data_IF_303676115359
#
_entry.id   IF_303676115359
#
_cell.length_a   1.000
_cell.length_b   1.000
_cell.length_c   1.000
_cell.angle_alpha   90.00
_cell.angle_beta   90.00
_cell.angle_gamma   90.00
#
_symmetry.space_group_name_H-M   'P 1'
#
loop_
_entity.id
_entity.type
_entity.pdbx_description
1 polymer ?
#
# COMPACT_ATOMS: atom_id res chain seq x y z
N UNK A 1 27.50 -0.29 -11.67
CA UNK A 1 27.44 -0.18 -10.02
C UNK A 1 27.33 -1.71 -10.11
N UNK A 2 28.96 -2.62 -10.05
CA UNK A 2 29.31 -4.09 -9.72
C UNK A 2 28.68 -4.33 -8.40
N UNK A 3 28.21 -5.81 -8.92
CA UNK A 3 27.28 -6.69 -7.38
C UNK A 3 28.22 -6.81 -6.25
N UNK A 4 29.72 -6.81 -6.47
CA UNK A 4 30.50 -6.34 -5.34
C UNK A 4 30.77 -5.01 -4.58
N UNK A 5 29.70 -3.66 -5.15
CA UNK A 5 29.68 -2.90 -4.45
C UNK A 5 28.51 -2.54 -3.57
N UNK A 6 27.67 -3.76 -3.82
CA UNK A 6 26.83 -3.87 -3.07
C UNK A 6 26.51 -4.19 -1.91
N UNK A 7 27.37 -5.20 -1.59
CA UNK A 7 27.56 -6.41 -0.65
C UNK A 7 28.17 -5.68 0.61
N UNK A 8 29.03 -4.73 0.26
CA UNK A 8 30.19 -3.96 0.87
C UNK A 8 30.03 -3.00 1.89
N UNK A 9 29.31 -2.69 3.70
CA UNK A 9 29.72 -1.51 3.76
C UNK A 9 30.10 -0.59 3.89
N UNK A 10 31.77 -0.46 4.22
CA UNK A 10 32.65 0.31 3.49
C UNK A 10 32.31 0.60 2.27
N UNK A 11 32.70 -0.23 1.45
CA UNK A 11 32.34 0.48 -0.24
C UNK A 11 31.40 1.20 0.16
N UNK A 12 30.18 0.66 0.43
CA UNK A 12 29.12 1.57 0.21
C UNK A 12 29.23 3.33 0.95
N UNK A 13 29.92 3.11 2.23
CA UNK A 13 30.27 4.35 2.87
C UNK A 13 31.22 5.41 2.12
N UNK A 14 32.22 4.66 1.12
CA UNK A 14 33.15 5.37 0.25
C UNK A 14 32.64 5.74 -0.63
N UNK A 15 31.85 5.24 -1.28
CA UNK A 15 30.87 5.42 -2.55
C UNK A 15 30.24 6.23 -1.79
N UNK A 16 28.90 6.96 -1.29
CA UNK A 16 28.52 8.02 -0.39
C UNK A 16 29.06 9.39 -0.43
N UNK A 17 30.59 8.69 -0.03
CA UNK A 17 31.45 10.19 0.68
C UNK A 17 32.33 11.02 -0.64
N UNK A 18 31.80 10.01 -2.15
CA UNK A 18 32.54 10.79 -2.92
C UNK A 18 31.35 10.74 -4.05
N UNK A 19 30.27 10.44 -4.26
CA UNK A 19 29.03 10.79 -4.62
C UNK A 19 27.84 12.13 -4.11
N UNK A 20 28.41 12.27 -2.82
CA UNK A 20 27.40 13.01 -2.23
C UNK A 20 27.34 14.48 -2.37
N UNK A 21 29.33 14.76 -2.56
CA UNK A 21 29.27 16.49 -3.07
C UNK A 21 29.47 16.76 -4.53
N UNK A 22 29.20 15.49 -5.29
CA UNK A 22 28.69 15.53 -6.68
C UNK A 22 27.08 15.40 -7.39
N UNK A 23 26.23 15.40 -6.26
CA UNK A 23 25.01 15.32 -6.62
C UNK A 23 23.87 16.28 -7.25
N UNK A 24 24.47 17.29 -7.69
CA UNK A 24 24.26 18.72 -8.33
C UNK A 24 24.68 18.39 -9.90
N UNK A 25 25.80 17.89 -9.86
CA UNK A 25 26.75 17.69 -11.14
C UNK A 25 26.04 16.09 -11.93
N UNK A 26 25.85 15.19 -10.74
CA UNK A 26 24.94 13.88 -11.23
C UNK A 26 23.76 14.56 -12.41
N UNK A 27 22.97 15.08 -11.18
CA UNK A 27 21.57 15.96 -11.70
C UNK A 27 21.68 16.05 -12.99
N UNK A 28 23.03 16.83 -13.09
CA UNK A 28 22.63 17.63 -14.10
C UNK A 28 23.03 17.16 -15.68
N UNK A 29 23.76 15.90 -15.32
CA UNK A 29 24.02 15.21 -16.61
C UNK A 29 23.05 14.27 -16.30
N UNK A 30 22.17 13.66 -15.47
CA UNK A 30 21.33 12.54 -16.06
C UNK A 30 20.22 13.75 -16.77
N UNK A 31 19.72 14.73 -16.20
CA UNK A 31 18.93 15.80 -17.27
C UNK A 31 19.44 16.06 -19.11
N UNK A 32 20.99 16.74 -18.87
CA UNK A 32 20.92 17.00 -20.40
C UNK A 32 21.12 15.43 -20.92
N UNK A 33 21.78 14.79 -20.49
CA UNK A 33 22.34 13.12 -21.17
C UNK A 33 21.62 12.28 -21.44
N UNK A 34 20.74 12.06 -20.75
CA UNK A 34 19.82 10.76 -20.88
C UNK A 34 18.45 11.25 -20.94
N UNK A 35 18.02 11.97 -20.11
CA UNK A 35 16.49 12.72 -20.09
C UNK A 35 16.07 13.47 -21.36
N UNK A 36 16.98 14.22 -21.65
CA UNK A 36 16.73 15.44 -22.71
C UNK A 36 16.75 14.49 -23.84
N UNK A 37 17.95 13.72 -24.41
CA UNK A 37 18.26 12.82 -25.16
C UNK A 37 16.78 12.05 -25.52
N UNK A 38 16.49 11.17 -24.09
CA UNK A 38 14.83 10.19 -24.40
C UNK A 38 13.68 10.75 -24.90
N UNK A 39 13.63 12.26 -24.18
CA UNK A 39 12.34 13.04 -24.50
C UNK A 39 12.00 13.24 -25.81
N UNK A 40 13.32 13.96 -26.45
CA UNK A 40 13.51 14.16 -28.05
C UNK A 40 13.14 12.85 -28.84
N UNK A 41 13.71 11.74 -28.33
CA UNK A 41 13.38 10.70 -29.32
C UNK A 41 11.71 9.94 -29.15
N UNK A 42 11.57 10.35 -27.95
CA UNK A 42 10.30 9.81 -27.62
C UNK A 42 8.78 10.34 -28.17
N UNK A 43 9.00 12.04 -28.74
CA UNK A 43 8.17 12.56 -29.59
C UNK A 43 8.69 12.74 -31.35
N UNK A 44 9.75 12.14 -31.51
CA UNK A 44 10.06 11.50 -32.79
C UNK A 44 9.33 10.40 -33.49
N UNK A 45 8.67 9.83 -31.89
CA UNK A 45 7.74 8.44 -32.17
C UNK A 45 6.57 8.77 -32.11
N UNK A 46 5.99 9.94 -31.43
CA UNK A 46 4.49 10.78 -31.65
C UNK A 46 4.10 10.59 -29.82
N UNK A 47 5.46 10.06 -29.15
CA UNK A 47 4.79 10.55 -27.50
C UNK A 47 4.97 11.82 -26.99
N UNK A 48 4.19 12.02 -26.19
CA UNK A 48 4.20 13.13 -25.47
C UNK A 48 5.99 13.18 -24.34
N UNK A 49 6.39 12.53 -24.44
CA UNK A 49 7.11 12.46 -23.41
C UNK A 49 7.56 11.15 -22.66
N UNK A 50 8.47 11.50 -21.19
CA UNK A 50 8.83 10.46 -20.72
C UNK A 50 8.28 10.35 -19.05
N UNK A 51 7.68 9.55 -18.47
CA UNK A 51 7.42 9.26 -17.16
C UNK A 51 8.02 8.01 -16.44
N UNK A 52 8.75 8.76 -15.30
CA UNK A 52 9.58 7.50 -14.19
C UNK A 52 8.83 7.58 -13.80
N UNK A 53 8.68 6.03 -12.75
CA UNK A 53 7.97 5.25 -11.57
C UNK A 53 9.07 4.80 -10.98
N UNK A 54 9.31 5.53 -8.95
CA UNK A 54 10.02 4.68 -8.56
C UNK A 54 9.57 4.35 -7.57
N UNK A 55 9.24 2.85 -7.79
CA UNK A 55 8.64 2.45 -7.11
C UNK A 55 9.14 2.00 -5.58
N UNK A 56 8.89 1.15 -4.50
CA UNK A 56 9.30 0.65 -3.18
C UNK A 56 10.10 1.56 -2.53
N UNK A 57 10.32 2.99 -2.70
CA UNK A 57 10.34 3.67 -2.04
C UNK A 57 9.92 4.05 -0.60
N UNK A 58 8.72 4.01 -0.40
CA UNK A 58 7.85 3.91 0.31
C UNK A 58 8.09 2.64 1.58
N UNK A 59 9.04 1.21 1.07
CA UNK A 59 9.34 1.02 1.85
C UNK A 59 11.02 1.00 2.98
N UNK A 60 11.05 1.91 2.81
CA UNK A 60 12.54 2.71 3.52
C UNK A 60 12.15 2.46 4.80
N UNK A 61 13.07 1.80 5.71
CA UNK A 61 13.23 2.15 7.51
C UNK A 61 13.24 2.97 7.78
N UNK A 62 12.41 3.28 8.72
CA UNK A 62 12.64 4.18 9.68
C UNK A 62 14.07 4.07 10.71
N UNK A 63 15.02 4.33 10.29
CA UNK A 63 16.09 4.36 10.78
C UNK A 63 17.48 5.38 10.45
N UNK A 64 17.99 6.21 11.47
CA UNK A 64 18.60 6.76 11.56
C UNK A 64 19.58 6.71 10.52
N UNK A 65 19.92 7.49 9.18
CA UNK A 65 20.90 8.05 8.51
C UNK A 65 22.05 7.86 9.14
N UNK A 66 23.30 7.06 8.29
CA UNK A 66 24.61 7.85 8.57
C UNK A 66 25.16 8.89 8.20
N UNK A 67 24.36 9.89 7.61
CA UNK A 67 24.72 11.13 6.99
C UNK A 67 23.87 12.48 7.59
N UNK A 68 22.91 11.81 8.57
CA UNK A 68 21.83 12.78 8.97
C UNK A 68 21.12 12.17 10.46
N UNK A 69 21.27 13.12 11.35
CA UNK A 69 20.70 13.09 12.87
C UNK A 69 18.96 12.37 12.53
N UNK A 70 18.33 12.99 11.76
CA UNK A 70 17.35 12.39 11.02
C UNK A 70 16.96 11.27 10.86
N UNK A 71 15.48 10.70 10.86
CA UNK A 71 15.15 9.53 9.86
C UNK A 71 15.72 9.34 8.52
N UNK A 72 15.73 8.34 7.86
CA UNK A 72 16.19 8.22 6.23
C UNK A 72 14.99 8.52 5.73
N UNK A 73 13.81 8.00 5.60
CA UNK A 73 12.39 8.87 4.82
C UNK A 73 12.39 10.48 4.83
N UNK A 74 12.85 10.93 6.34
CA UNK A 74 12.80 12.35 6.35
C UNK A 74 14.11 13.49 5.57
N UNK A 75 15.11 12.51 5.75
CA UNK A 75 16.32 12.79 5.07
C UNK A 75 15.97 12.83 3.71
N UNK A 76 15.30 11.74 3.05
CA UNK A 76 15.24 11.64 1.67
C UNK A 76 14.60 12.28 1.05
N UNK A 77 13.21 12.11 1.71
CA UNK A 77 12.03 13.49 0.82
C UNK A 77 12.21 14.69 1.32
N UNK A 78 12.80 14.96 2.31
CA UNK A 78 11.87 16.05 3.20
C UNK A 78 13.66 17.20 3.14
N UNK A 79 14.83 16.75 3.25
CA UNK A 79 16.16 17.27 3.10
C UNK A 79 16.22 17.83 1.60
N UNK A 80 16.60 16.22 1.03
CA UNK A 80 16.89 16.07 0.06
C UNK A 80 15.55 16.24 -1.05
N UNK A 81 14.52 16.49 -0.81
CA UNK A 81 13.44 16.51 -1.84
C UNK A 81 13.34 17.76 -2.88
N UNK A 82 13.74 18.51 -2.76
CA UNK A 82 14.22 19.51 -4.10
C UNK A 82 14.92 19.00 -5.12
N UNK A 83 16.40 18.70 -4.43
CA UNK A 83 16.80 17.40 -5.28
C UNK A 83 15.97 16.09 -6.10
N UNK A 84 14.79 15.92 -5.63
CA UNK A 84 14.30 14.76 -6.15
C UNK A 84 13.06 15.04 -6.97
N UNK A 85 13.14 16.60 -7.10
CA UNK A 85 12.08 17.10 -7.80
C UNK A 85 12.82 17.68 -9.05
N UNK A 86 14.07 17.93 -9.29
CA UNK A 86 15.01 18.36 -10.68
C UNK A 86 15.19 17.61 -11.53
N UNK A 87 14.52 16.28 -11.72
CA UNK A 87 14.64 15.49 -12.72
C UNK A 87 13.77 16.24 -13.85
N UNK A 88 13.93 16.51 -15.12
CA UNK A 88 13.69 16.69 -15.92
C UNK A 88 12.72 16.23 -16.89
N UNK A 89 11.60 15.36 -15.99
CA UNK A 89 10.31 14.67 -17.36
C UNK A 89 9.65 14.69 -15.61
N UNK A 90 8.59 13.92 -15.72
CA UNK A 90 7.65 13.72 -14.71
C UNK A 90 8.14 12.49 -14.04
N UNK A 91 7.55 12.82 -12.38
CA UNK A 91 8.08 11.19 -11.79
C UNK A 91 7.07 11.15 -10.75
N UNK A 92 6.83 9.85 -10.24
CA UNK A 92 6.03 9.35 -9.39
C UNK A 92 6.81 8.73 -8.49
N UNK A 93 7.23 9.42 -7.19
CA UNK A 93 7.55 8.74 -6.30
C UNK A 93 6.73 8.15 -5.27
N UNK A 94 6.84 6.79 -4.88
CA UNK A 94 5.75 6.18 -3.46
C UNK A 94 7.02 6.87 -2.64
N UNK A 95 5.80 6.93 -1.12
CA UNK A 95 6.61 7.47 -0.18
C UNK A 95 6.22 7.02 0.93
N UNK A 96 6.89 6.64 1.96
CA UNK A 96 6.44 6.03 3.04
C UNK A 96 5.35 7.04 3.70
N UNK A 97 4.66 6.30 4.27
CA UNK A 97 3.25 6.93 4.65
C UNK A 97 3.20 7.18 6.37
N UNK A 98 4.76 7.28 7.03
CA UNK A 98 4.97 7.58 8.22
C UNK A 98 5.02 8.93 7.75
N UNK A 99 5.85 8.96 6.51
CA UNK A 99 5.93 11.07 6.40
C UNK A 99 4.73 11.48 6.09
N UNK A 100 3.58 10.67 6.07
CA UNK A 100 1.82 11.70 5.67
C UNK A 100 1.65 12.12 7.28
N UNK A 101 1.92 10.91 7.99
CA UNK A 101 1.19 10.93 9.29
C UNK A 101 2.16 11.57 10.64
N UNK A 102 3.45 11.91 10.22
CA UNK A 102 4.17 12.71 10.64
C UNK A 102 4.50 14.41 10.22
N UNK A 103 4.57 14.95 11.37
CA UNK A 103 4.70 16.48 11.04
C UNK A 103 5.75 17.08 10.28
N UNK A 104 6.36 16.20 9.53
CA UNK A 104 7.16 16.86 8.34
C UNK A 104 6.46 16.52 7.19
N UNK A 105 5.02 16.35 7.00
CA UNK A 105 4.19 16.42 6.01
C UNK A 105 4.00 17.67 5.41
N UNK A 106 3.88 18.87 5.73
CA UNK A 106 3.79 20.51 5.41
C UNK A 106 5.26 20.15 4.49
N UNK A 107 6.23 20.43 4.93
CA UNK A 107 7.66 20.47 4.60
C UNK A 107 7.97 19.34 3.42
N UNK A 108 7.48 18.43 3.61
CA UNK A 108 7.32 17.32 2.23
C UNK A 108 6.59 17.92 0.96
N UNK A 109 5.32 18.44 1.46
CA UNK A 109 4.50 18.86 0.56
C UNK A 109 5.23 19.98 -0.06
N UNK A 110 5.86 20.78 0.46
CA UNK A 110 6.88 22.14 -0.14
C UNK A 110 7.50 21.63 -0.92
N UNK A 111 8.61 20.67 -0.42
CA UNK A 111 10.33 20.64 -0.87
C UNK A 111 10.14 19.45 -2.20
N UNK A 112 8.99 18.57 -2.23
CA UNK A 112 8.92 17.56 -3.02
C UNK A 112 7.46 17.74 -3.63
N UNK A 113 6.36 18.04 -3.19
CA UNK A 113 5.15 18.32 -4.03
C UNK A 113 4.71 19.39 -4.77
N UNK A 114 5.82 20.05 -4.39
CA UNK A 114 5.28 21.35 -4.90
C UNK A 114 4.12 22.46 -4.85
N UNK A 115 4.05 21.86 -3.35
CA UNK A 115 2.51 22.83 -2.93
C UNK A 115 1.85 22.28 -2.75
N UNK A 116 1.77 20.71 -3.19
CA UNK A 116 0.72 19.31 -3.60
C UNK A 116 1.02 18.30 -2.22
N UNK A 117 -0.31 17.91 -1.55
CA UNK A 117 0.02 17.02 -0.57
C UNK A 117 0.32 15.45 -1.26
N UNK A 118 0.87 14.71 -1.19
CA UNK A 118 0.99 13.19 -1.50
C UNK A 118 -0.13 12.61 -1.49
N UNK A 119 -0.73 12.21 -2.88
CA UNK A 119 -1.91 11.06 -2.82
C UNK A 119 -1.96 10.02 -1.86
N UNK A 120 -2.56 9.98 -1.14
CA UNK A 120 -2.84 8.37 -0.60
C UNK A 120 -3.94 7.56 -1.84
N UNK A 121 -3.39 6.40 -2.00
CA UNK A 121 -4.36 5.45 -2.29
C UNK A 121 -5.02 4.46 -1.39
N UNK A 122 -6.45 4.85 -1.34
CA UNK A 122 -7.42 4.23 0.39
C UNK A 122 -7.29 2.64 0.15
N UNK A 123 -7.85 1.80 0.92
CA UNK A 123 -8.70 0.63 0.04
C UNK A 123 -9.79 0.89 -0.61
N UNK A 124 -10.38 -0.30 -1.41
CA UNK A 124 -11.49 -0.65 -2.09
C UNK A 124 -12.36 -0.21 -0.88
N UNK A 125 -13.67 0.43 -0.83
CA UNK A 125 -14.55 0.12 0.57
C UNK A 125 -15.82 -1.36 0.02
N UNK A 126 -15.66 -1.92 1.22
CA UNK A 126 -16.24 -3.52 1.28
C UNK A 126 -17.68 -2.84 1.98
N UNK A 127 -17.21 -1.94 2.78
CA UNK A 127 -18.42 -1.14 3.79
C UNK A 127 -18.47 -0.02 3.74
N UNK A 128 -19.60 0.73 4.13
CA UNK A 128 -19.24 1.98 4.10
C UNK A 128 -19.05 2.26 5.48
N UNK A 129 -18.90 3.42 6.36
CA UNK A 129 -18.39 4.22 7.20
C UNK A 129 -19.66 3.98 8.30
N UNK A 130 -20.89 3.50 7.62
CA UNK A 130 -21.79 3.15 8.87
C UNK A 130 -22.26 1.73 9.10
N UNK A 131 -21.14 1.13 8.73
CA UNK A 131 -21.29 -0.42 8.03
C UNK A 131 -22.36 -0.77 7.43
N UNK A 132 -22.41 0.04 6.45
CA UNK A 132 -23.47 -0.32 5.51
C UNK A 132 -22.64 -1.60 4.73
N UNK A 133 -23.00 -2.07 3.87
CA UNK A 133 -22.34 -2.82 2.21
C UNK A 133 -21.95 -1.77 1.51
N UNK A 134 -20.66 -1.64 0.90
CA UNK A 134 -20.11 -0.69 -0.35
C UNK A 134 -20.38 -1.74 -1.60
N UNK A 135 -21.77 -2.27 -1.75
CA UNK A 135 -22.59 -2.57 -2.96
C UNK A 135 -20.86 -1.96 -4.67
N UNK A 136 -20.55 -0.95 -4.89
CA UNK A 136 -19.66 -0.48 -6.18
C UNK A 136 -18.16 -1.43 -5.32
N UNK A 137 -17.54 -1.34 -4.77
CA UNK A 137 -16.19 -1.50 -4.17
C UNK A 137 -16.26 -3.09 -4.19
N UNK A 138 -17.62 -3.55 -3.74
CA UNK A 138 -17.84 -5.33 -3.58
C UNK A 138 -17.57 -5.72 -5.07
N UNK A 139 -18.57 -4.82 -6.05
CA UNK A 139 -18.64 -5.45 -7.67
C UNK A 139 -16.97 -4.90 -8.35
N UNK A 140 -16.08 -4.18 -7.78
CA UNK A 140 -14.94 -4.20 -8.57
C UNK A 140 -13.83 -5.42 -7.72
N UNK A 141 -14.27 -5.61 -6.70
CA UNK A 141 -12.99 -6.93 -6.37
C UNK A 141 -13.45 -8.28 -6.63
N UNK A 142 -15.08 -8.24 -6.80
CA UNK A 142 -15.55 -9.59 -7.77
C UNK A 142 -14.81 -9.14 -9.14
N UNK A 143 -15.03 -8.10 -9.51
CA UNK A 143 -14.70 -7.84 -10.93
C UNK A 143 -12.61 -8.22 -11.20
N UNK A 144 -12.27 -7.57 -10.27
CA UNK A 144 -10.85 -7.64 -10.41
C UNK A 144 -10.49 -9.37 -9.94
N UNK A 145 -10.80 -10.20 -8.89
CA UNK A 145 -10.69 -11.47 -9.08
C UNK A 145 -10.79 -12.07 -10.33
N UNK A 146 -12.28 -11.95 -11.01
CA UNK A 146 -12.50 -13.25 -12.05
C UNK A 146 -11.90 -12.31 -13.06
N UNK A 147 -11.78 -11.09 -13.67
CA UNK A 147 -10.45 -10.84 -15.07
C UNK A 147 -9.20 -11.49 -14.65
N UNK A 148 -8.95 -12.27 -13.54
CA UNK A 148 -7.60 -12.63 -13.66
C UNK A 148 -7.43 -13.99 -14.71
N UNK A 149 -9.03 -14.69 -13.90
CA UNK A 149 -9.28 -15.99 -14.33
C UNK A 149 -9.67 -16.06 -16.14
N UNK A 150 -10.40 -14.25 -16.71
CA UNK A 150 -10.99 -14.33 -17.63
C UNK A 150 -10.56 -12.85 -18.39
N UNK A 151 -9.54 -13.03 -18.30
CA UNK A 151 -8.98 -11.51 -19.01
C UNK A 151 -9.21 -11.20 -19.84
N UNK A 152 -10.16 -11.37 -21.41
CA UNK A 152 -10.39 -11.29 -22.09
C UNK A 152 -12.14 -10.96 -22.51
N UNK A 153 -12.93 -11.14 -21.59
CA UNK A 153 -13.98 -11.35 -21.30
C UNK A 153 -14.61 -10.34 -20.34
N UNK A 154 -16.04 -9.68 -20.88
CA UNK A 154 -16.26 -8.60 -20.50
C UNK A 154 -17.25 -8.37 -19.01
N UNK A 155 -17.11 -7.32 -18.74
CA UNK A 155 -17.28 -7.33 -16.89
C UNK A 155 -19.48 -8.14 -16.80
N UNK A 156 -19.71 -7.85 -17.65
CA UNK A 156 -20.86 -8.92 -17.46
C UNK A 156 -21.24 -10.21 -17.73
N UNK A 157 -19.92 -10.58 -18.44
CA UNK A 157 -20.28 -12.23 -19.11
C UNK A 157 -19.08 -12.78 -17.68
N UNK A 158 -17.99 -11.99 -17.29
CA UNK A 158 -17.27 -12.49 -16.25
C UNK A 158 -18.12 -12.78 -14.84
N UNK A 159 -18.75 -12.18 -14.47
CA UNK A 159 -19.94 -12.92 -13.44
C UNK A 159 -20.91 -13.80 -13.82
N UNK A 160 -21.72 -13.89 -14.76
CA UNK A 160 -22.11 -15.46 -15.33
C UNK A 160 -20.71 -16.57 -15.33
N UNK A 161 -19.62 -16.46 -15.83
CA UNK A 161 -18.53 -17.16 -15.28
C UNK A 161 -17.92 -17.99 -13.83
N UNK A 162 -18.56 -17.27 -12.67
CA UNK A 162 -18.65 -17.48 -11.07
C UNK A 162 -17.93 -18.46 -10.91
N UNK A 163 -18.79 -19.53 -11.18
CA UNK A 163 -18.86 -20.93 -11.20
C UNK A 163 -17.47 -21.72 -11.98
N UNK A 164 -17.08 -21.15 -12.75
CA UNK A 164 -15.71 -21.76 -12.93
C UNK A 164 -15.09 -21.43 -12.20
N UNK A 165 -14.74 -20.50 -11.08
CA UNK A 165 -13.59 -20.20 -10.18
C UNK A 165 -14.18 -20.22 -8.91
N UNK A 166 -15.42 -20.19 -8.55
CA UNK A 166 -15.62 -20.58 -7.00
C UNK A 166 -16.90 -21.18 -7.19
N UNK A 167 -17.49 -22.21 -5.82
CA UNK A 167 -18.72 -22.71 -6.18
C UNK A 167 -19.61 -22.16 -6.00
N UNK A 168 -19.67 -20.59 -5.84
CA UNK A 168 -21.16 -19.85 -5.42
C UNK A 168 -20.30 -18.31 -5.71
N UNK A 169 -21.41 -17.27 -5.94
CA UNK A 169 -21.07 -16.31 -5.58
C UNK A 169 -20.95 -15.36 -4.63
N UNK A 170 -21.48 -15.98 -3.59
CA UNK A 170 -21.72 -15.80 -1.90
C UNK A 170 -20.34 -16.86 -1.43
N UNK A 171 -19.11 -17.41 -1.92
CA UNK A 171 -17.84 -17.22 -1.66
C UNK A 171 -17.02 -16.72 -2.03
N UNK A 172 -16.70 -15.87 -3.61
CA UNK A 172 -16.21 -14.81 -3.62
C UNK A 172 -16.74 -13.87 -2.91
N UNK A 173 -18.01 -13.55 -2.65
CA UNK A 173 -18.75 -12.16 -1.66
C UNK A 173 -17.64 -12.39 -0.60
N UNK A 174 -17.39 -13.72 -0.19
CA UNK A 174 -16.97 -13.70 1.22
C UNK A 174 -15.57 -13.50 1.24
N UNK A 175 -14.77 -13.66 0.07
CA UNK A 175 -13.18 -13.46 -0.42
C UNK A 175 -13.14 -11.91 -0.11
N UNK A 176 -14.28 -11.35 -1.10
CA UNK A 176 -13.88 -9.83 -1.21
C UNK A 176 -14.20 -9.08 0.26
N UNK A 177 -15.17 -9.48 1.48
CA UNK A 177 -15.74 -9.35 2.26
C UNK A 177 -14.49 -8.95 3.30
N UNK A 178 -14.00 -10.24 3.35
CA UNK A 178 -13.20 -10.43 4.87
C UNK A 178 -11.41 -10.32 4.31
N UNK A 179 -11.40 -9.78 2.55
CA UNK A 179 -10.13 -8.43 2.13
C UNK A 179 -10.19 -7.20 2.82
N UNK A 180 -11.20 -6.49 3.47
CA UNK A 180 -11.49 -5.19 3.57
C UNK A 180 -10.84 -4.56 2.77
N UNK A 181 -10.97 -4.53 1.52
CA UNK A 181 -10.94 -3.82 -0.10
C UNK A 181 -9.35 -4.20 -0.48
N UNK A 182 -8.46 -4.55 0.82
CA UNK A 182 -7.08 -4.47 0.73
C UNK A 182 -6.34 -6.19 -0.23
N UNK A 183 -6.55 -5.30 -1.58
CA UNK A 183 -6.00 -6.18 -2.93
C UNK A 183 -5.15 -7.29 -2.51
N UNK A 184 -3.78 -6.84 -1.61
CA UNK A 184 -2.96 -8.00 -1.70
C UNK A 184 -3.38 -9.37 -0.64
N UNK A 185 -4.32 -8.59 0.15
CA UNK A 185 -4.86 -10.04 1.55
C UNK A 185 -5.87 -10.23 0.49
N UNK A 186 -6.36 -10.15 -0.49
CA UNK A 186 -7.34 -11.02 -1.48
C UNK A 186 -6.67 -11.81 -2.09
N UNK A 187 -5.48 -11.32 -2.85
CA UNK A 187 -4.54 -11.95 -4.11
C UNK A 187 -3.87 -13.05 -3.14
N UNK A 188 -3.51 -12.77 -1.64
CA UNK A 188 -2.85 -13.95 -0.56
C UNK A 188 -3.91 -15.08 -0.57
N UNK A 189 -5.23 -15.15 0.11
CA UNK A 189 -6.08 -15.63 0.32
C UNK A 189 -6.22 -16.47 -0.96
N UNK A 190 -6.88 -16.06 -2.23
CA UNK A 190 -7.50 -16.48 -3.24
C UNK A 190 -5.93 -17.02 -3.65
N UNK A 191 -4.57 -17.09 -3.60
CA UNK A 191 -3.69 -17.71 -3.92
C UNK A 191 -3.60 -19.17 -2.71
N UNK A 192 -3.96 -18.98 -1.85
CA UNK A 192 -3.89 -20.37 -0.39
C UNK A 192 -4.96 -20.92 -0.80
N UNK A 193 -6.02 -20.53 -1.30
CA UNK A 193 -7.14 -21.52 -1.58
C UNK A 193 -6.31 -22.52 -3.13
N UNK A 194 -5.98 -21.75 -4.45
CA UNK A 194 -5.79 -22.47 -5.39
C UNK A 194 -4.19 -23.35 -5.04
N UNK A 195 -3.58 -23.11 -4.01
CA UNK A 195 -2.48 -24.42 -3.49
C UNK A 195 -3.11 -25.70 -3.18
N UNK A 196 -4.61 -25.46 -2.48
CA UNK A 196 -5.07 -26.88 -1.99
C UNK A 196 -5.95 -27.62 -2.86
N UNK A 197 -6.59 -26.59 -3.97
CA UNK A 197 -7.58 -27.65 -4.75
C UNK A 197 -7.34 -26.59 -6.26
N UNK A 198 -7.98 -26.87 -7.17
CA UNK A 198 -7.86 -26.69 -8.36
C UNK A 198 -9.74 -26.03 -8.60
N UNK A 199 -9.66 -24.49 -9.14
CA UNK A 199 -11.13 -24.49 -9.40
C UNK A 199 -11.98 -25.07 -9.53
N UNK A 200 -13.33 -24.90 -9.42
CA UNK A 200 -13.94 -24.32 -8.31
C UNK A 200 -14.02 -24.20 -7.20
N UNK A 201 -13.00 -22.86 -6.10
CA UNK A 201 -12.74 -22.98 -4.98
C UNK A 201 -14.39 -23.21 -3.92
N UNK A 202 -14.14 -24.37 -3.35
CA UNK A 202 -15.12 -24.84 -2.40
C UNK A 202 -15.31 -23.32 -1.34
N UNK A 203 -16.00 -23.11 -0.68
CA UNK A 203 -16.76 -22.00 0.39
C UNK A 203 -15.49 -22.90 2.05
N UNK A 204 -15.20 -24.14 1.55
CA UNK A 204 -14.67 -24.91 3.11
C UNK A 204 -13.12 -24.91 2.73
N UNK A 205 -12.66 -24.46 1.64
CA UNK A 205 -11.09 -24.24 1.41
C UNK A 205 -11.21 -22.67 1.43
N UNK A 206 -11.94 -21.80 0.89
CA UNK A 206 -11.88 -20.32 1.47
C UNK A 206 -11.60 -20.42 2.90
N UNK A 207 -12.45 -20.74 3.90
CA UNK A 207 -12.59 -20.47 5.09
C UNK A 207 -11.15 -21.09 5.81
N UNK A 208 -10.82 -21.93 5.43
CA UNK A 208 -9.44 -22.23 5.84
C UNK A 208 -8.00 -21.75 5.48
N UNK A 209 -8.22 -20.84 4.72
CA UNK A 209 -7.05 -19.78 3.88
C UNK A 209 -7.64 -18.51 4.72
N UNK A 210 -8.71 -18.15 4.95
CA UNK A 210 -8.98 -17.41 5.47
C UNK A 210 -8.68 -17.12 7.35
N UNK A 211 -9.12 -18.42 7.96
CA UNK A 211 -8.29 -19.12 9.15
C UNK A 211 -7.00 -18.88 9.08
N UNK A 212 -6.09 -19.02 8.65
CA UNK A 212 -4.37 -19.73 8.44
C UNK A 212 -4.29 -17.95 8.04
N UNK A 213 -4.76 -16.86 7.55
CA UNK A 213 -4.41 -15.16 7.31
C UNK A 213 -4.80 -15.18 8.70
N UNK A 214 -5.99 -15.07 9.10
CA UNK A 214 -6.45 -14.68 10.80
C UNK A 214 -5.50 -14.78 11.63
N UNK A 215 -5.13 -15.75 11.69
CA UNK A 215 -4.19 -16.51 13.07
C UNK A 215 -2.73 -16.45 12.70
N UNK A 216 -2.51 -15.89 11.12
CA UNK A 216 -0.96 -15.21 11.09
C UNK A 216 -1.19 -13.90 11.79
N UNK A 217 -2.01 -12.89 11.31
CA UNK A 217 -2.25 -11.16 11.80
C UNK A 217 -2.15 -11.72 13.43
N UNK A 218 -3.17 -12.37 13.78
CA UNK A 218 -3.20 -12.70 15.24
C UNK A 218 -2.06 -12.72 16.27
N UNK A 219 -0.97 -13.77 15.69
CA UNK A 219 0.29 -13.94 16.46
C UNK A 219 1.22 -12.61 16.77
N UNK A 220 0.70 -11.27 15.94
CA UNK A 220 1.83 -10.46 15.86
C UNK A 220 1.12 -9.14 16.71
N UNK A 221 -0.24 -9.27 17.45
CA UNK A 221 -1.07 -8.85 18.01
C UNK A 221 -0.45 -8.72 19.54
N UNK A 222 0.06 -7.88 20.26
CA UNK A 222 -0.29 -7.43 22.00
C UNK A 222 -1.25 -6.66 22.47
N UNK A 223 -1.15 -6.87 23.70
CA UNK A 223 -2.66 -6.24 24.56
C UNK A 223 -2.74 -5.09 24.38
N UNK A 224 -1.70 -3.86 23.99
CA UNK A 224 -1.83 -2.38 23.94
C UNK A 224 -1.85 -1.71 22.75
N UNK A 225 -1.60 -2.97 21.92
CA UNK A 225 -2.13 -2.62 20.49
C UNK A 225 -3.66 -2.99 20.68
N UNK A 226 -4.14 -4.37 20.75
CA UNK A 226 -5.61 -4.43 21.40
C UNK A 226 -6.47 -3.27 21.72
N UNK A 227 -5.82 -2.63 22.45
CA UNK A 227 -6.54 -1.55 23.25
C UNK A 227 -6.87 -0.29 22.35
N UNK A 228 -5.91 0.06 21.29
CA UNK A 228 -5.62 0.98 20.00
C UNK A 228 -6.43 0.83 19.12
N UNK A 229 -6.76 -0.55 18.87
CA UNK A 229 -7.76 -1.15 17.88
C UNK A 229 -9.08 -0.90 18.24
N UNK A 230 -9.44 -1.03 19.45
CA UNK A 230 -11.14 -0.78 20.28
C UNK A 230 -10.92 0.79 20.35
N UNK A 231 -10.38 1.87 20.42
CA UNK A 231 -9.93 2.75 20.33
C UNK A 231 -10.56 3.44 19.02
N UNK A 232 -9.63 2.43 17.83
CA UNK A 232 -10.25 2.62 15.89
C UNK A 232 -11.74 2.78 15.92
N UNK A 233 -11.79 1.04 16.39
CA UNK A 233 -13.77 1.26 16.67
C UNK A 233 -14.42 2.25 16.95
N UNK A 234 -14.05 2.96 17.65
CA UNK A 234 -14.90 3.73 18.33
C UNK A 234 -14.76 5.64 17.50
N UNK A 235 -13.51 5.78 17.80
CA UNK A 235 -13.24 6.84 16.62
C UNK A 235 -13.15 6.92 15.73
N UNK A 236 -12.97 5.80 14.58
CA UNK A 236 -13.00 5.72 12.98
C UNK A 236 -11.42 6.80 13.08
N UNK A 237 -10.66 6.70 13.61
CA UNK A 237 -9.75 7.50 13.07
C UNK A 237 -8.11 6.61 13.81
N UNK A 238 -7.17 7.35 12.79
CA UNK A 238 -5.89 7.05 13.42
C UNK A 238 -5.04 8.49 13.93
N UNK A 239 -4.27 8.53 14.43
CA UNK A 239 -3.96 9.67 14.85
C UNK A 239 -2.22 9.64 15.12
N UNK A 240 -1.34 10.65 14.32
CA UNK A 240 0.57 10.63 14.61
C UNK A 240 1.05 9.42 14.01
N UNK A 241 2.22 9.57 14.15
CA UNK A 241 3.28 8.70 13.64
C UNK A 241 2.98 7.10 14.62
N UNK A 242 3.04 6.92 15.65
CA UNK A 242 2.96 5.90 16.22
C UNK A 242 1.86 5.21 16.49
N UNK A 243 0.47 5.49 16.49
CA UNK A 243 -0.26 4.59 15.98
C UNK A 243 -0.33 3.96 14.64
N UNK A 244 0.09 4.96 13.87
CA UNK A 244 0.63 4.44 12.35
C UNK A 244 1.38 3.62 12.13
N UNK A 245 2.45 3.55 12.49
CA UNK A 245 3.54 2.61 12.85
C UNK A 245 2.83 1.23 12.82
N UNK A 246 2.18 1.27 14.53
CA UNK A 246 1.74 -0.11 14.84
C UNK A 246 0.44 -0.54 14.05
N UNK A 247 -0.59 0.51 13.73
CA UNK A 247 -1.81 -0.49 12.86
C UNK A 247 -1.93 -0.68 11.72
N UNK A 248 -1.30 0.56 11.16
CA UNK A 248 -1.75 0.41 9.74
C UNK A 248 -0.78 -0.57 9.03
N UNK A 249 0.75 -0.16 9.22
CA UNK A 249 1.52 -0.96 8.89
C UNK A 249 1.66 -2.47 8.82
N UNK A 250 1.24 -2.79 10.23
CA UNK A 250 0.90 -4.10 10.17
C UNK A 250 -0.27 -4.87 10.02
N UNK A 251 -0.89 -4.05 8.70
CA UNK A 251 -2.23 -4.62 8.53
C UNK A 251 -3.26 -5.10 9.43
N UNK A 252 -3.65 -4.10 10.46
CA UNK A 252 -3.95 -4.65 11.38
C UNK A 252 -5.85 -3.42 11.07
N UNK A 253 -5.55 -2.45 10.58
CA UNK A 253 -6.37 -1.39 10.23
C UNK A 253 -5.93 -0.69 9.23
N UNK A 254 -7.17 -0.26 8.01
CA UNK A 254 -7.58 -0.15 6.49
C UNK A 254 -7.59 1.23 6.69
N UNK A 255 -7.21 1.94 5.67
CA UNK A 255 -7.80 3.72 5.81
C UNK A 255 -8.59 3.36 4.51
N UNK A 256 -9.91 4.09 4.55
CA UNK A 256 -11.03 4.27 3.41
C UNK A 256 -11.12 5.99 3.47
N UNK A 257 -11.80 6.32 2.18
CA UNK A 257 -11.99 7.65 1.70
C UNK A 257 -13.67 7.68 1.63
N UNK A 258 -14.14 8.72 2.20
CA UNK A 258 -15.31 9.17 1.30
C UNK A 258 -15.55 10.81 1.18
N UNK A 259 -16.92 11.02 0.85
CA UNK A 259 -16.70 12.22 1.06
C UNK A 259 -17.17 13.23 2.55
N UNK A 260 -16.58 12.43 3.44
CA UNK A 260 -16.44 13.39 4.75
C UNK A 260 -14.65 13.16 4.88
N UNK A 261 -14.01 12.79 3.73
CA UNK A 261 -12.51 12.06 3.87
C UNK A 261 -12.37 10.95 4.83
N UNK A 262 -11.13 10.75 5.13
CA UNK A 262 -10.24 9.60 5.59
C UNK A 262 -11.15 9.20 6.55
N UNK A 263 -11.15 7.55 7.02
CA UNK A 263 -12.04 6.86 8.01
C UNK A 263 -10.86 5.79 8.06
N UNK A 264 -11.44 5.39 9.08
CA UNK A 264 -10.30 3.86 9.71
C UNK A 264 -11.00 2.71 10.15
N UNK A 265 -10.79 1.67 9.47
CA UNK A 265 -11.59 0.54 10.39
C UNK A 265 -10.92 -1.04 10.41
N UNK A 266 -11.06 -1.86 11.30
CA UNK A 266 -10.22 -3.22 11.18
C UNK A 266 -10.17 -3.71 9.84
N UNK A 267 -9.36 -4.58 9.98
CA UNK A 267 -9.20 -5.81 9.19
C UNK A 267 -10.03 -6.59 9.28
N UNK A 268 -10.89 -6.70 8.54
CA UNK A 268 -11.91 -8.13 8.76
C UNK A 268 -12.26 -9.09 9.21
N UNK A 269 -10.65 -9.69 9.05
CA UNK A 269 -10.39 -10.77 9.64
C UNK A 269 -10.46 -10.73 11.13
N UNK A 270 -10.30 -9.74 11.87
CA UNK A 270 -10.19 -9.46 13.10
C UNK A 270 -11.61 -9.59 13.71
N UNK A 271 -13.00 -9.19 13.01
CA UNK A 271 -13.75 -9.29 13.08
C UNK A 271 -14.52 -10.89 14.02
N UNK A 272 -13.83 -11.86 13.62
CA UNK A 272 -14.22 -12.75 13.97
C UNK A 272 -13.48 -13.71 15.08
N UNK A 273 -12.64 -13.00 15.72
CA UNK A 273 -11.56 -13.24 16.54
C UNK A 273 -12.65 -12.85 18.03
N UNK A 274 -12.98 -14.04 18.83
CA UNK A 274 -13.17 -14.06 19.91
C UNK A 274 -12.71 -12.72 20.65
N UNK A 275 -12.06 -12.19 20.91
CA UNK A 275 -11.48 -10.89 21.61
C UNK A 275 -12.45 -9.72 21.21
N UNK A 276 -12.84 -9.95 19.94
CA UNK A 276 -13.16 -8.96 19.43
C UNK A 276 -14.87 -8.90 19.92
N UNK A 277 -15.18 -10.33 19.47
CA UNK A 277 -16.66 -10.64 20.06
C UNK A 277 -16.88 -10.34 21.37
N UNK A 278 -15.95 -10.54 22.46
CA UNK A 278 -16.42 -10.32 23.85
C UNK A 278 -16.32 -9.14 23.92
N UNK A 279 -15.56 -8.14 22.92
CA UNK A 279 -15.17 -6.91 23.52
C UNK A 279 -16.63 -6.46 22.66
N UNK A 280 -17.43 -6.50 21.76
CA UNK A 280 -18.59 -6.14 21.06
C UNK A 280 -19.96 -6.05 21.87
N UNK A 281 -20.11 -7.60 22.63
CA UNK A 281 -21.37 -7.89 23.29
C UNK A 281 -21.00 -6.87 24.83
N UNK A 282 -19.78 -6.35 24.96
CA UNK A 282 -20.00 -5.35 26.50
C UNK A 282 -20.00 -3.75 25.79
N UNK A 283 -20.14 -3.73 24.47
CA UNK A 283 -19.84 -2.19 24.44
C UNK A 283 -20.91 -1.95 23.01
N UNK A 284 -21.75 -2.24 23.18
CA UNK A 284 -23.13 -2.72 21.63
C UNK A 284 -24.07 -3.17 22.50
#
# INVERSE_FOLDING_TARGET
ITAKAKNSPQTRSKLRQYLEPQTTQILKYINEEILKVATEQLKQRGKKGLVVIVDNLDRIENKQGSSSSKLLPEYLFVDRGEQLSQLNCHVVYTVPLSLIFSNEREALKNRLGRGESPMVLPMVPVQLRDGGECAEGMALLRQMALARAFPDAEPEERLALVTEVFDSLETLDRLCQVSGGHVRNLLGMLFGCLREEDPPISRSVLERAIRKERDGLLLAIDEQEWQLLFQVVKEQKVKGDTEYQTLLRSLFVFEYLDEQGSWFCLNPLLFETEKYKVWKQQNC
#
